data_IF_787302901978
#
_entry.id   IF_787302901978
#
_cell.length_a   1.000
_cell.length_b   1.000
_cell.length_c   1.000
_cell.angle_alpha   90.00
_cell.angle_beta   90.00
_cell.angle_gamma   90.00
#
_symmetry.space_group_name_H-M   'P 1'
#
loop_
_entity.id
_entity.type
_entity.pdbx_description
1 polymer ?
#
# COMPACT_ATOMS: atom_id res chain seq x y z
N UNK A 1 -16.74 -50.92 69.36
CA UNK A 1 -17.91 -50.34 68.68
C UNK A 1 -17.01 -48.75 68.84
N UNK A 2 -16.64 -47.76 69.63
CA UNK A 2 -16.30 -47.03 69.36
C UNK A 2 -14.58 -46.50 69.02
N UNK A 3 -13.69 -47.59 68.99
CA UNK A 3 -12.53 -47.39 68.13
C UNK A 3 -12.57 -47.20 67.05
N UNK A 4 -13.37 -47.81 66.48
CA UNK A 4 -13.45 -47.92 64.78
C UNK A 4 -14.24 -46.91 64.04
N UNK A 5 -15.24 -46.65 64.80
CA UNK A 5 -15.62 -45.19 64.51
C UNK A 5 -15.08 -43.74 64.35
N UNK A 6 -13.68 -44.02 65.23
CA UNK A 6 -12.90 -42.72 65.72
C UNK A 6 -11.70 -43.14 64.24
N UNK A 7 -11.31 -44.04 63.64
CA UNK A 7 -10.56 -44.39 62.94
C UNK A 7 -10.98 -43.85 61.65
N UNK A 8 -12.48 -44.14 61.64
CA UNK A 8 -12.86 -43.84 60.15
C UNK A 8 -12.65 -42.04 59.75
N UNK A 9 -13.26 -41.63 61.32
CA UNK A 9 -13.69 -39.99 61.57
C UNK A 9 -12.04 -39.54 61.19
N UNK A 10 -11.17 -39.97 61.85
CA UNK A 10 -9.81 -39.13 60.99
C UNK A 10 -9.67 -39.80 59.99
N UNK A 11 -9.51 -40.31 59.36
CA UNK A 11 -9.28 -41.06 57.75
C UNK A 11 -10.16 -40.21 57.05
N UNK A 12 -11.21 -39.52 57.32
CA UNK A 12 -12.12 -38.80 56.60
C UNK A 12 -11.54 -37.58 56.82
N UNK A 13 -11.51 -37.32 57.83
CA UNK A 13 -10.51 -35.84 58.00
C UNK A 13 -9.41 -35.19 57.49
N UNK A 14 -8.52 -36.86 57.19
CA UNK A 14 -7.32 -36.58 56.58
C UNK A 14 -7.62 -36.43 55.34
N UNK A 15 -8.56 -36.90 54.41
CA UNK A 15 -9.11 -36.55 53.10
C UNK A 15 -9.74 -35.39 52.69
N UNK A 16 -10.52 -34.35 54.07
CA UNK A 16 -11.39 -33.47 53.53
C UNK A 16 -9.73 -32.56 54.09
N UNK A 17 -9.02 -32.36 54.66
CA UNK A 17 -7.87 -32.15 54.50
C UNK A 17 -7.06 -31.75 53.14
N UNK A 18 -7.12 -32.54 52.78
CA UNK A 18 -6.01 -33.16 50.90
C UNK A 18 -7.31 -32.65 50.43
N UNK A 19 -8.32 -32.49 50.09
CA UNK A 19 -9.54 -31.68 49.09
C UNK A 19 -9.25 -30.36 49.42
N UNK A 20 -9.75 -29.67 50.90
CA UNK A 20 -9.49 -28.11 50.74
C UNK A 20 -8.13 -27.66 50.02
N UNK A 21 -6.86 -28.66 50.86
CA UNK A 21 -5.71 -27.88 50.07
C UNK A 21 -5.70 -27.90 48.82
N UNK A 22 -6.08 -28.75 48.04
CA UNK A 22 -6.34 -28.97 46.48
C UNK A 22 -7.38 -28.01 45.94
N UNK A 23 -8.49 -27.17 46.34
CA UNK A 23 -9.42 -26.49 46.50
C UNK A 23 -8.63 -25.56 46.36
N UNK A 24 -7.71 -25.25 47.34
CA UNK A 24 -7.42 -23.73 47.37
C UNK A 24 -6.29 -23.47 46.42
N UNK A 25 -5.57 -24.60 46.09
CA UNK A 25 -4.40 -24.45 44.72
C UNK A 25 -5.33 -24.11 43.42
N UNK A 26 -6.56 -24.86 43.47
CA UNK A 26 -7.49 -25.07 42.04
C UNK A 26 -7.59 -23.20 42.05
N UNK A 27 -7.75 -22.16 43.48
CA UNK A 27 -8.53 -21.44 43.60
C UNK A 27 -6.96 -20.01 42.70
N UNK A 28 -6.04 -20.54 43.55
CA UNK A 28 -4.57 -19.50 43.03
C UNK A 28 -4.69 -19.98 41.32
N UNK A 29 -4.85 -20.98 40.84
CA UNK A 29 -4.89 -21.05 39.58
C UNK A 29 -6.03 -20.03 39.09
N UNK A 30 -7.25 -20.49 39.33
CA UNK A 30 -8.19 -19.10 38.75
C UNK A 30 -8.40 -18.25 38.48
N UNK A 31 -7.58 -17.73 40.06
CA UNK A 31 -7.22 -15.90 39.93
C UNK A 31 -6.52 -15.68 38.97
N UNK A 32 -5.07 -16.91 38.55
CA UNK A 32 -3.85 -16.14 37.84
C UNK A 32 -4.50 -16.37 36.41
N UNK A 33 -4.95 -17.02 36.53
CA UNK A 33 -6.41 -17.37 34.69
C UNK A 33 -7.30 -16.05 34.60
N UNK A 34 -7.44 -15.79 35.59
CA UNK A 34 -8.75 -14.71 35.31
C UNK A 34 -7.86 -13.02 35.18
N UNK A 35 -6.83 -13.04 36.12
CA UNK A 35 -5.53 -11.74 35.42
C UNK A 35 -5.33 -12.12 34.28
N UNK A 36 -5.09 -13.49 33.14
CA UNK A 36 -4.20 -12.85 32.27
C UNK A 36 -5.36 -12.78 31.24
N UNK A 37 -6.41 -13.47 31.54
CA UNK A 37 -7.87 -12.77 30.90
C UNK A 37 -8.02 -11.56 30.74
N UNK A 38 -8.12 -10.90 31.51
CA UNK A 38 -7.73 -9.30 31.58
C UNK A 38 -7.20 -8.28 30.88
N UNK A 39 -6.09 -9.48 31.34
CA UNK A 39 -4.65 -8.55 30.63
C UNK A 39 -4.19 -9.10 29.16
N UNK A 40 -5.38 -10.04 28.62
CA UNK A 40 -5.79 -10.06 26.99
C UNK A 40 -7.00 -9.31 26.54
N UNK A 41 -7.60 -9.97 27.33
CA UNK A 41 -9.09 -8.29 27.09
C UNK A 41 -8.85 -7.04 26.84
N UNK A 42 -7.75 -6.40 27.79
CA UNK A 42 -7.16 -5.13 27.21
C UNK A 42 -6.06 -5.02 26.26
N UNK A 43 -5.39 -6.17 25.60
CA UNK A 43 -4.47 -5.84 24.49
C UNK A 43 -5.12 -6.13 23.02
N UNK A 44 -6.93 -6.74 23.50
CA UNK A 44 -7.84 -6.92 22.25
C UNK A 44 -8.21 -5.96 21.67
N UNK A 45 -8.45 -4.98 22.89
CA UNK A 45 -9.63 -3.39 22.25
C UNK A 45 -8.11 -2.45 21.28
N UNK A 46 -7.01 -2.44 21.86
CA UNK A 46 -6.27 -1.56 20.66
C UNK A 46 -6.17 -2.18 19.45
N UNK A 47 -5.93 -3.72 19.33
CA UNK A 47 -6.05 -4.23 17.94
C UNK A 47 -7.32 -3.96 17.44
N UNK A 48 -8.39 -3.96 18.06
CA UNK A 48 -9.92 -4.25 17.26
C UNK A 48 -10.39 -2.28 16.78
N UNK A 49 -9.40 -1.47 17.45
CA UNK A 49 -9.24 -0.03 17.34
C UNK A 49 -8.06 0.12 15.38
N UNK A 50 -7.18 -0.92 15.85
CA UNK A 50 -6.28 -0.59 14.84
C UNK A 50 -6.77 -1.08 13.13
N UNK A 51 -7.45 -2.31 13.39
CA UNK A 51 -8.32 -3.18 12.61
C UNK A 51 -9.42 -2.35 12.24
N UNK A 52 -10.05 -1.82 12.37
CA UNK A 52 -10.95 -0.57 11.86
C UNK A 52 -10.33 0.53 11.31
N UNK A 53 -9.37 0.83 12.17
CA UNK A 53 -8.59 1.75 11.61
C UNK A 53 -8.02 1.93 10.02
N UNK A 54 -7.74 0.71 10.02
CA UNK A 54 -6.72 0.15 8.62
C UNK A 54 -8.17 0.05 7.94
N UNK A 55 -9.00 -0.67 8.17
CA UNK A 55 -10.70 -0.84 7.40
C UNK A 55 -11.14 0.43 6.55
N UNK A 56 -11.49 1.44 7.73
CA UNK A 56 -11.36 3.40 7.09
C UNK A 56 -10.47 3.93 6.28
N UNK A 57 -9.20 3.69 6.55
CA UNK A 57 -8.48 4.03 5.11
C UNK A 57 -8.53 3.14 4.21
N UNK A 58 -7.95 1.55 4.50
CA UNK A 58 -8.90 1.08 2.87
C UNK A 58 -9.76 1.56 2.11
N UNK A 59 -11.07 1.76 2.95
CA UNK A 59 -12.41 2.71 2.66
C UNK A 59 -12.34 3.84 1.93
N UNK A 60 -11.21 4.71 2.32
CA UNK A 60 -11.34 5.82 1.51
C UNK A 60 -10.06 5.94 0.54
N UNK A 61 -9.14 5.26 0.21
CA UNK A 61 -8.39 4.72 -0.23
C UNK A 61 -8.92 3.88 -2.05
N UNK A 62 -10.23 3.49 -1.47
CA UNK A 62 -11.16 2.79 -2.43
C UNK A 62 -11.96 3.96 -2.94
N UNK A 63 -12.43 4.75 -2.59
CA UNK A 63 -13.43 6.00 -2.84
C UNK A 63 -12.53 6.89 -3.42
N UNK A 64 -11.14 7.21 -3.17
CA UNK A 64 -10.67 7.96 -4.40
C UNK A 64 -9.93 7.08 -5.48
N UNK A 65 -9.50 5.83 -5.28
CA UNK A 65 -9.28 5.23 -6.43
C UNK A 65 -11.03 5.67 -7.51
N UNK A 66 -12.09 5.10 -6.57
CA UNK A 66 -13.20 5.64 -7.77
C UNK A 66 -13.03 6.83 -7.99
N UNK A 67 -12.59 7.66 -7.56
CA UNK A 67 -12.55 8.82 -8.91
C UNK A 67 -11.73 9.13 -10.00
N UNK A 68 -10.93 8.58 -9.97
CA UNK A 68 -10.00 8.71 -11.22
C UNK A 68 -10.09 7.86 -12.36
N UNK A 69 -9.98 8.38 -13.52
CA UNK A 69 -10.69 7.96 -14.82
C UNK A 69 -10.07 6.55 -14.79
N UNK A 70 -10.90 6.01 -15.27
CA UNK A 70 -11.02 3.81 -15.51
C UNK A 70 -9.67 3.24 -16.01
N UNK A 71 -9.02 4.52 -16.79
CA UNK A 71 -7.95 4.08 -17.54
C UNK A 71 -6.40 3.90 -16.93
N UNK A 72 -6.56 4.76 -15.68
CA UNK A 72 -5.81 5.28 -14.44
C UNK A 72 -5.29 4.56 -13.44
N UNK A 73 -6.95 4.08 -13.04
CA UNK A 73 -7.13 2.84 -11.93
C UNK A 73 -6.47 1.24 -12.86
N UNK A 74 -6.98 1.14 -14.07
CA UNK A 74 -6.28 -0.30 -14.67
C UNK A 74 -4.45 -0.62 -14.39
N UNK A 75 -3.87 0.72 -15.04
CA UNK A 75 -2.56 1.06 -14.89
C UNK A 75 -1.92 0.99 -13.64
N UNK A 76 -2.59 1.67 -12.71
CA UNK A 76 -2.14 1.51 -11.08
C UNK A 76 -2.13 0.12 -10.45
N UNK A 77 -3.05 -0.48 -11.14
CA UNK A 77 -3.20 -2.01 -10.20
C UNK A 77 -2.46 -2.83 -11.14
N UNK A 78 -1.97 -2.72 -12.61
CA UNK A 78 -1.26 -3.49 -12.74
C UNK A 78 -0.06 -3.26 -12.83
N UNK A 79 0.01 -2.23 -13.99
CA UNK A 79 1.59 -1.54 -14.27
C UNK A 79 2.91 -0.97 -12.81
N UNK A 80 2.06 0.14 -12.28
CA UNK A 80 2.45 1.04 -11.41
C UNK A 80 2.46 0.26 -9.96
N UNK A 81 1.72 -0.54 -9.88
CA UNK A 81 2.05 -1.38 -8.37
C UNK A 81 3.71 -2.40 -8.77
N UNK A 82 3.02 -3.13 -9.82
CA UNK A 82 4.72 -3.88 -10.38
C UNK A 82 5.82 -3.25 -10.24
N UNK A 83 5.81 -1.88 -11.02
CA UNK A 83 7.10 -0.94 -11.27
C UNK A 83 7.53 -0.68 -9.72
N UNK A 84 6.40 -0.10 -8.56
CA UNK A 84 6.68 0.48 -7.66
C UNK A 84 7.56 -0.71 -6.43
N UNK A 85 6.65 -1.92 -6.90
CA UNK A 85 7.46 -3.33 -6.02
C UNK A 85 8.91 -3.35 -6.68
N UNK A 86 9.12 -3.36 -8.06
CA UNK A 86 10.58 -3.64 -8.47
C UNK A 86 11.16 -2.61 -8.31
N UNK A 87 11.14 -1.21 -8.24
CA UNK A 87 11.85 0.13 -7.44
C UNK A 87 12.19 -0.33 -6.00
N UNK A 88 11.36 -0.68 -5.28
CA UNK A 88 11.55 -1.23 -3.66
C UNK A 88 12.67 -2.62 -3.55
N UNK A 89 12.53 -3.73 -4.53
CA UNK A 89 13.53 -4.22 -4.86
C UNK A 89 14.65 -3.76 -4.97
N UNK A 90 15.15 -3.06 -6.05
CA UNK A 90 16.49 -2.58 -6.65
C UNK A 90 16.58 -1.58 -5.09
N UNK A 91 15.80 -1.25 -4.36
CA UNK A 91 16.47 -0.41 -2.96
C UNK A 91 17.47 -1.36 -2.30
N UNK A 92 18.90 -1.21 -2.30
CA UNK A 92 19.96 -1.94 -1.44
C UNK A 92 19.60 -1.70 0.20
N UNK A 93 18.82 -0.31 0.72
CA UNK A 93 18.46 -0.14 1.98
C UNK A 93 17.61 -1.03 2.36
N UNK A 94 16.35 -1.90 1.42
CA UNK A 94 15.30 -2.60 1.64
C UNK A 94 15.67 -4.03 1.77
N UNK A 95 16.54 -4.20 0.92
CA UNK A 95 17.44 -5.87 0.85
C UNK A 95 18.10 -6.14 1.95
N UNK A 96 19.04 -5.06 2.42
CA UNK A 96 19.75 -5.24 3.56
C UNK A 96 19.20 -5.25 4.79
N UNK A 97 17.78 -4.35 5.05
CA UNK A 97 17.10 -4.59 5.99
C UNK A 97 16.30 -6.26 6.16
N UNK A 98 16.19 -6.56 5.20
CA UNK A 98 15.49 -7.94 4.99
C UNK A 98 16.05 -9.12 4.95
N UNK A 99 17.24 -8.78 4.58
CA UNK A 99 18.53 -9.48 4.87
C UNK A 99 18.56 -9.79 6.08
N UNK A 100 19.12 -8.85 6.97
CA UNK A 100 19.73 -8.92 8.45
C UNK A 100 18.35 -9.08 9.05
N UNK A 101 16.65 -9.29 9.19
CA UNK A 101 15.28 -9.75 9.79
C UNK A 101 15.64 -11.55 9.43
N UNK A 102 16.15 -12.19 8.21
CA UNK A 102 16.02 -13.22 7.72
C UNK A 102 17.26 -13.82 8.68
N UNK A 103 18.29 -13.28 8.44
CA UNK A 103 19.28 -13.74 9.01
C UNK A 103 19.22 -13.66 10.88
N UNK A 104 18.92 -12.98 11.30
CA UNK A 104 18.05 -12.93 12.81
C UNK A 104 16.88 -13.75 13.01
N UNK A 105 16.29 -13.63 12.67
CA UNK A 105 15.32 -14.99 12.35
C UNK A 105 15.57 -15.99 12.24
N UNK A 106 16.41 -16.83 10.98
CA UNK A 106 17.71 -18.15 11.75
C UNK A 106 18.30 -18.47 12.88
N UNK A 107 18.91 -17.14 12.80
CA UNK A 107 19.59 -17.62 14.29
C UNK A 107 18.27 -17.52 15.38
N UNK A 108 17.20 -16.58 15.69
CA UNK A 108 16.14 -16.91 16.85
C UNK A 108 15.95 -18.17 16.95
N UNK A 109 15.49 -18.84 15.59
CA UNK A 109 14.85 -20.73 15.18
C UNK A 109 16.03 -21.48 16.02
N UNK A 110 17.51 -21.20 15.53
CA UNK A 110 18.27 -21.85 15.95
C UNK A 110 18.28 -22.16 17.72
N UNK A 111 18.19 -20.73 18.24
CA UNK A 111 18.36 -20.60 19.35
C UNK A 111 17.24 -21.26 20.23
N UNK A 112 16.01 -21.04 19.63
CA UNK A 112 14.50 -21.52 20.28
C UNK A 112 14.68 -23.08 20.38
N UNK A 113 15.07 -23.55 18.94
CA UNK A 113 15.30 -25.04 18.87
C UNK A 113 16.42 -25.76 20.04
N UNK A 114 17.25 -25.06 20.17
CA UNK A 114 17.92 -25.62 21.30
C UNK A 114 17.67 -25.44 22.59
N UNK A 115 16.97 -24.29 22.82
CA UNK A 115 16.55 -23.85 24.23
C UNK A 115 15.45 -25.16 24.63
N UNK A 116 14.06 -25.62 23.27
CA UNK A 116 13.40 -26.33 23.63
C UNK A 116 14.10 -28.20 24.15
N UNK A 117 14.82 -28.43 23.13
CA UNK A 117 16.23 -29.33 23.21
C UNK A 117 16.19 -29.70 24.60
N UNK A 118 16.92 -28.80 25.40
CA UNK A 118 17.77 -29.23 26.56
C UNK A 118 16.41 -28.84 27.52
N UNK A 119 15.32 -28.36 27.54
CA UNK A 119 14.27 -28.27 28.51
C UNK A 119 13.81 -29.53 28.17
N UNK A 120 13.38 -30.43 27.21
CA UNK A 120 13.03 -31.76 26.61
C UNK A 120 13.86 -32.62 27.59
N UNK A 121 15.45 -32.75 27.16
CA UNK A 121 16.53 -34.14 27.04
C UNK A 121 16.99 -33.49 28.45
N UNK A 122 16.91 -34.64 29.26
CA UNK A 122 17.43 -35.22 30.38
C UNK A 122 19.17 -34.71 30.99
N UNK A 123 19.76 -33.93 29.87
CA UNK A 123 21.22 -33.68 29.99
C UNK A 123 21.22 -32.46 30.87
N UNK A 124 22.52 -32.60 31.64
CA UNK A 124 22.91 -31.72 32.42
C UNK A 124 23.38 -30.48 31.61
N UNK A 125 23.59 -30.19 30.47
CA UNK A 125 23.66 -29.18 29.52
C UNK A 125 23.15 -27.89 30.12
N UNK A 126 24.06 -26.57 30.34
CA UNK A 126 23.32 -25.36 30.50
C UNK A 126 23.38 -24.62 29.12
N UNK A 127 22.27 -24.42 29.00
CA UNK A 127 22.05 -24.17 27.49
C UNK A 127 23.10 -22.69 27.06
N UNK A 128 23.81 -22.08 28.09
CA UNK A 128 25.00 -21.20 27.89
C UNK A 128 25.84 -21.66 27.41
N UNK A 129 26.25 -23.23 27.43
CA UNK A 129 27.58 -24.17 27.25
C UNK A 129 27.20 -24.43 26.10
N UNK A 130 26.46 -24.28 24.96
CA UNK A 130 26.38 -24.59 23.43
C UNK A 130 26.76 -22.90 22.74
N UNK A 131 27.78 -23.56 22.17
CA UNK A 131 28.35 -22.52 21.19
C UNK A 131 27.32 -21.81 20.50
N UNK A 132 27.06 -22.73 19.69
CA UNK A 132 25.67 -22.32 18.83
C UNK A 132 23.96 -21.52 19.18
N UNK A 133 24.05 -21.28 20.58
CA UNK A 133 23.18 -20.49 20.93
C UNK A 133 23.31 -19.61 21.61
N UNK A 134 23.03 -18.21 20.91
CA UNK A 134 22.79 -16.77 20.98
C UNK A 134 21.59 -16.74 22.08
N UNK A 135 21.95 -16.03 23.54
CA UNK A 135 20.66 -15.31 24.14
C UNK A 135 20.27 -14.66 23.74
N UNK A 136 20.81 -14.12 22.91
CA UNK A 136 20.10 -12.05 22.61
C UNK A 136 19.51 -12.28 21.12
N UNK A 137 19.55 -13.95 20.81
CA UNK A 137 18.69 -13.57 18.94
C UNK A 137 17.50 -13.25 19.19
N UNK A 138 16.68 -13.36 19.42
CA UNK A 138 15.41 -12.67 19.82
C UNK A 138 15.20 -11.55 20.27
N UNK A 139 16.27 -10.88 20.64
CA UNK A 139 16.31 -9.50 20.61
C UNK A 139 16.82 -8.96 19.70
N UNK A 140 17.87 -8.83 18.86
CA UNK A 140 17.95 -9.33 17.50
C UNK A 140 17.18 -8.93 16.31
N UNK A 141 16.21 -10.27 16.61
CA UNK A 141 15.37 -10.34 15.58
C UNK A 141 14.26 -9.10 15.73
N UNK A 142 13.41 -9.01 16.77
CA UNK A 142 13.08 -7.58 17.32
C UNK A 142 13.33 -6.31 16.81
N UNK A 143 14.88 -6.21 17.06
CA UNK A 143 15.52 -5.08 16.50
C UNK A 143 15.97 -4.84 14.99
N UNK A 144 15.76 -6.05 14.39
CA UNK A 144 15.72 -5.77 12.96
C UNK A 144 14.42 -5.80 12.00
N UNK A 145 13.11 -6.18 13.21
CA UNK A 145 11.94 -6.17 12.98
C UNK A 145 11.45 -4.72 12.56
N UNK A 146 12.19 -3.83 14.10
CA UNK A 146 11.42 -3.05 14.19
C UNK A 146 12.48 -1.83 13.24
N UNK A 147 13.61 -2.09 12.62
CA UNK A 147 14.46 -1.52 11.84
C UNK A 147 14.13 -1.28 10.76
N UNK A 148 13.44 -2.80 9.94
CA UNK A 148 12.46 -2.85 8.70
C UNK A 148 11.30 -2.08 8.33
N UNK A 149 10.50 -2.44 9.78
CA UNK A 149 9.10 -1.17 9.91
C UNK A 149 9.27 0.27 9.55
N UNK A 150 10.45 0.93 10.67
CA UNK A 150 10.92 1.95 10.19
C UNK A 150 11.69 2.23 9.12
N UNK A 151 12.18 1.53 8.58
CA UNK A 151 12.36 2.35 7.17
C UNK A 151 11.86 2.66 5.95
N UNK A 152 11.87 4.02 6.15
CA UNK A 152 11.08 4.62 5.16
C UNK A 152 11.61 4.37 3.39
N UNK A 153 10.75 4.24 3.10
CA UNK A 153 10.24 3.61 1.87
C UNK A 153 10.64 5.38 0.73
N UNK A 154 12.13 5.62 0.47
CA UNK A 154 11.94 6.42 0.06
C UNK A 154 11.06 7.46 -1.75
N UNK A 155 10.20 6.12 -1.98
CA UNK A 155 9.84 5.89 -3.74
C UNK A 155 8.18 6.25 -2.79
N UNK A 156 8.05 5.69 -1.74
CA UNK A 156 6.28 5.91 -0.89
C UNK A 156 6.12 7.89 -1.35
N UNK A 157 7.37 7.91 -0.56
CA UNK A 157 7.13 9.59 0.00
C UNK A 157 7.05 10.18 -0.98
N UNK A 158 7.90 9.97 -2.36
CA UNK A 158 8.02 10.72 -3.86
C UNK A 158 6.80 10.46 -4.57
N UNK A 159 5.77 9.06 -4.53
CA UNK A 159 4.82 8.84 -4.83
C UNK A 159 3.74 9.44 -4.54
N UNK A 160 3.77 9.75 -2.94
CA UNK A 160 2.64 10.21 -2.46
C UNK A 160 2.46 12.52 -2.60
N UNK A 161 4.20 12.65 -2.72
CA UNK A 161 4.01 14.20 -3.46
C UNK A 161 3.26 13.80 -4.56
N UNK A 162 3.50 13.25 -5.87
CA UNK A 162 3.11 12.86 -6.99
C UNK A 162 1.91 12.42 -6.85
N UNK A 163 0.77 12.53 -6.01
CA UNK A 163 -0.53 12.03 -5.86
C UNK A 163 -1.68 12.76 -6.74
N UNK A 164 -0.97 14.40 -7.27
CA UNK A 164 -1.85 15.27 -7.75
C UNK A 164 -1.30 15.43 -9.23
N UNK A 165 -0.01 14.73 -9.29
CA UNK A 165 0.87 15.41 -10.42
C UNK A 165 0.11 14.06 -11.85
N UNK A 166 0.36 14.98 -12.83
CA UNK A 166 -0.29 14.40 -13.95
C UNK A 166 0.42 12.79 -14.36
N UNK A 167 -0.22 12.14 -14.90
CA UNK A 167 0.07 10.59 -15.04
C UNK A 167 1.58 10.49 -15.68
N UNK A 168 1.97 11.38 -16.64
CA UNK A 168 3.13 10.76 -17.28
C UNK A 168 4.43 11.72 -16.71
N UNK A 169 4.02 12.46 -15.40
CA UNK A 169 5.06 12.61 -14.03
C UNK A 169 5.17 11.70 -13.64
N UNK A 170 3.86 11.18 -13.00
CA UNK A 170 3.92 9.89 -12.27
C UNK A 170 4.68 8.66 -12.85
N UNK A 171 4.47 8.60 -14.32
CA UNK A 171 5.27 7.29 -14.66
C UNK A 171 6.62 8.18 -15.16
N UNK A 172 7.18 9.15 -15.60
CA UNK A 172 8.43 9.37 -15.76
C UNK A 172 9.07 9.08 -13.75
N UNK A 173 8.66 9.40 -13.15
CA UNK A 173 9.27 9.27 -11.59
C UNK A 173 9.43 7.62 -11.48
N UNK A 174 8.89 6.58 -12.03
CA UNK A 174 8.54 5.18 -11.92
C UNK A 174 9.66 4.63 -12.29
N UNK A 175 10.46 5.39 -13.29
CA UNK A 175 11.76 5.15 -14.26
C UNK A 175 12.97 4.09 -13.36
N UNK A 176 12.85 2.77 -13.73
CA UNK A 176 14.29 2.69 -13.18
C UNK A 176 15.77 2.96 -13.94
N UNK A 177 16.42 2.77 -12.95
CA UNK A 177 17.66 3.08 -13.26
C UNK A 177 18.43 2.53 -14.14
N UNK A 178 18.05 1.06 -13.87
CA UNK A 178 18.16 -0.23 -14.76
C UNK A 178 18.12 -0.12 -16.36
N UNK A 179 16.84 0.41 -16.62
CA UNK A 179 16.44 0.96 -18.12
C UNK A 179 17.36 1.18 -18.90
N UNK A 180 18.33 2.45 -18.57
CA UNK A 180 19.25 2.96 -19.26
C UNK A 180 19.89 2.29 -20.06
N UNK A 181 20.53 0.70 -19.61
CA UNK A 181 21.29 0.34 -20.20
C UNK A 181 20.72 -0.55 -21.47
N UNK A 182 21.17 -0.81 -21.98
CA UNK A 182 20.71 -1.40 -23.46
C UNK A 182 20.44 -3.38 -23.16
N UNK A 183 20.99 -3.83 -21.67
CA UNK A 183 21.25 -4.77 -21.29
C UNK A 183 19.75 -5.23 -20.62
N UNK A 184 18.89 -4.03 -20.21
CA UNK A 184 17.65 -4.27 -19.74
C UNK A 184 16.82 -5.32 -20.30
N UNK A 185 16.06 -6.73 -19.44
CA UNK A 185 15.34 -7.93 -19.73
C UNK A 185 14.05 -7.15 -20.34
N UNK A 186 13.58 -8.14 -21.46
CA UNK A 186 12.27 -7.55 -22.22
C UNK A 186 11.30 -7.59 -21.15
N UNK A 187 10.97 -8.11 -20.03
CA UNK A 187 10.19 -7.98 -19.65
C UNK A 187 9.90 -6.68 -18.59
N UNK A 188 11.29 -6.04 -18.23
CA UNK A 188 11.21 -4.80 -18.02
C UNK A 188 10.55 -3.74 -18.84
N UNK A 189 10.86 -3.79 -20.20
CA UNK A 189 10.84 -3.33 -21.21
C UNK A 189 9.54 -3.21 -21.82
N UNK A 190 8.76 -4.56 -21.10
CA UNK A 190 7.05 -4.74 -21.47
C UNK A 190 6.52 -4.01 -20.49
N UNK A 191 6.89 -3.83 -18.86
CA UNK A 191 6.31 -3.28 -18.22
C UNK A 191 6.06 -1.80 -18.38
N UNK A 192 6.99 -1.18 -19.14
CA UNK A 192 7.10 0.19 -19.59
C UNK A 192 6.06 0.99 -20.05
N UNK A 193 5.11 1.72 -19.17
CA UNK A 193 4.11 2.48 -19.88
C UNK A 193 4.22 3.43 -21.31
N UNK A 194 3.94 2.39 -21.93
CA UNK A 194 4.23 2.75 -23.60
C UNK A 194 2.52 3.47 -23.76
N UNK A 195 3.33 4.92 -23.64
CA UNK A 195 1.75 5.85 -24.40
C UNK A 195 0.80 5.47 -25.27
N UNK A 196 1.08 4.68 -26.32
CA UNK A 196 0.60 3.95 -28.01
C UNK A 196 -0.20 2.36 -27.25
N UNK A 197 0.25 2.33 -25.91
CA UNK A 197 -0.96 1.04 -25.33
C UNK A 197 -1.81 1.47 -24.26
N UNK A 198 -1.79 3.12 -23.83
CA UNK A 198 -3.00 3.97 -22.65
C UNK A 198 -3.88 4.69 -23.46
N UNK A 199 -5.69 3.66 -23.62
CA UNK A 199 -6.43 4.73 -24.10
C UNK A 199 -7.40 4.98 -22.81
N UNK A 200 -7.56 6.71 -23.62
CA UNK A 200 -8.42 7.70 -22.53
C UNK A 200 -9.91 7.34 -23.05
N UNK A 201 -10.84 7.61 -22.09
CA UNK A 201 -12.04 7.81 -22.21
C UNK A 201 -12.44 9.43 -22.64
N UNK A 202 -13.25 9.10 -24.03
CA UNK A 202 -13.70 10.45 -24.64
C UNK A 202 -15.19 10.91 -23.94
N UNK A 203 -15.48 11.73 -23.13
CA UNK A 203 -16.35 11.88 -22.78
C UNK A 203 -17.13 13.58 -23.86
N UNK A 204 -18.53 13.16 -24.08
CA UNK A 204 -19.26 14.21 -24.87
C UNK A 204 -19.09 15.41 -23.95
N UNK A 205 -19.24 15.94 -24.86
CA UNK A 205 -19.15 18.04 -24.52
C UNK A 205 -20.26 18.37 -23.65
N UNK A 206 -21.57 17.52 -24.06
CA UNK A 206 -22.87 17.51 -23.16
C UNK A 206 -22.90 16.23 -22.36
N UNK A 207 -22.90 16.92 -21.24
CA UNK A 207 -22.67 15.42 -20.32
C UNK A 207 -24.37 15.28 -20.23
N UNK A 208 -24.93 13.46 -20.28
CA UNK A 208 -26.12 13.40 -19.85
C UNK A 208 -26.59 13.81 -18.36
N UNK A 209 -27.50 14.17 -18.38
CA UNK A 209 -28.02 14.25 -16.64
C UNK A 209 -28.31 12.83 -16.19
N UNK A 210 -28.78 11.80 -16.56
CA UNK A 210 -29.23 10.72 -16.26
C UNK A 210 -27.46 9.65 -16.07
N UNK A 211 -26.86 10.20 -17.00
CA UNK A 211 -25.75 9.33 -16.85
C UNK A 211 -24.35 10.58 -17.50
N UNK A 212 -24.07 10.80 -16.29
CA UNK A 212 -22.79 12.21 -16.60
C UNK A 212 -21.25 11.51 -16.86
N UNK A 213 -21.31 10.50 -16.69
CA UNK A 213 -19.99 9.70 -17.17
C UNK A 213 -19.91 8.34 -18.09
N UNK A 214 -21.08 8.47 -18.97
CA UNK A 214 -21.05 7.69 -19.85
C UNK A 214 -19.72 8.02 -20.75
N UNK A 215 -18.90 7.17 -21.00
CA UNK A 215 -18.13 7.25 -22.18
C UNK A 215 -18.07 6.93 -23.44
N UNK A 216 -18.05 7.82 -24.79
CA UNK A 216 -18.54 7.96 -26.01
C UNK A 216 -17.62 6.59 -26.35
N UNK A 217 -16.51 7.00 -26.25
CA UNK A 217 -15.14 6.44 -27.29
C UNK A 217 -13.88 6.58 -26.55
N UNK A 218 -13.26 5.72 -26.47
CA UNK A 218 -11.85 5.27 -26.06
C UNK A 218 -11.04 5.70 -27.30
N UNK A 219 -9.93 6.57 -27.29
CA UNK A 219 -8.83 7.11 -27.68
C UNK A 219 -7.46 7.28 -27.31
N UNK A 220 -6.44 6.25 -28.05
CA UNK A 220 -4.75 6.07 -27.97
C UNK A 220 -4.19 7.82 -27.31
N UNK A 221 -3.80 7.63 -25.92
CA UNK A 221 -3.55 8.66 -25.29
C UNK A 221 -1.93 9.28 -26.22
N UNK A 222 -1.64 8.31 -26.99
CA UNK A 222 -0.75 9.14 -28.32
C UNK A 222 -1.56 10.07 -29.14
N UNK A 223 -2.52 9.95 -29.97
CA UNK A 223 -3.62 10.88 -30.67
C UNK A 223 -4.28 11.85 -29.76
N UNK A 224 -4.80 11.57 -28.93
CA UNK A 224 -5.36 12.44 -28.07
C UNK A 224 -3.71 13.88 -27.84
N UNK A 225 -3.23 13.00 -27.22
CA UNK A 225 -1.40 14.44 -27.52
C UNK A 225 -1.86 15.30 -28.69
N UNK A 226 -1.51 14.57 -29.82
CA UNK A 226 -1.34 14.88 -30.91
C UNK A 226 -1.99 16.25 -31.14
N UNK A 227 -3.08 15.11 -31.21
CA UNK A 227 -5.01 16.40 -31.12
C UNK A 227 -5.04 17.89 -30.22
N UNK A 228 -4.22 17.63 -29.28
CA UNK A 228 -4.35 18.59 -28.64
C UNK A 228 -2.97 19.60 -28.82
N UNK A 229 -1.63 18.97 -29.36
CA UNK A 229 -0.99 20.20 -29.96
C UNK A 229 -1.39 20.55 -31.18
N UNK A 230 -1.62 20.33 -32.26
CA UNK A 230 -2.60 20.48 -33.33
C UNK A 230 -3.56 21.59 -32.88
N UNK A 231 -4.28 21.24 -32.03
CA UNK A 231 -4.90 22.36 -31.61
C UNK A 231 -4.24 23.50 -31.05
N UNK A 232 -3.62 23.47 -30.21
CA UNK A 232 -2.39 24.55 -29.68
C UNK A 232 -1.79 25.18 -30.68
N UNK A 233 -1.29 24.99 -31.32
CA UNK A 233 -0.70 25.38 -32.92
C UNK A 233 -1.55 26.28 -33.62
N UNK A 234 -2.53 25.89 -33.82
CA UNK A 234 -3.53 26.48 -34.58
C UNK A 234 -4.50 27.95 -33.49
N UNK A 235 -4.33 27.54 -32.69
CA UNK A 235 -5.33 28.84 -31.83
C UNK A 235 -3.71 29.79 -31.70
N UNK A 236 -2.54 29.54 -32.03
CA UNK A 236 -1.36 30.25 -31.91
C UNK A 236 -1.36 31.25 -33.28
N UNK A 237 -1.56 30.39 -34.53
CA UNK A 237 -1.56 31.00 -35.53
C UNK A 237 -3.03 31.62 -36.12
N UNK A 238 -3.89 31.64 -35.01
CA UNK A 238 -5.39 32.29 -35.22
C UNK A 238 -5.19 33.13 -34.25
N UNK A 239 -4.21 34.42 -35.04
CA UNK A 239 -3.91 35.82 -34.39
C UNK A 239 -5.90 36.58 -33.80
N UNK A 240 -5.87 36.60 -32.94
CA UNK A 240 -7.31 36.94 -32.66
C UNK A 240 -7.87 38.34 -33.56
N UNK A 241 -8.65 38.02 -34.52
CA UNK A 241 -9.52 39.14 -35.24
C UNK A 241 -11.11 39.08 -34.76
N UNK A 242 -10.78 39.67 -33.39
CA UNK A 242 -12.30 39.79 -32.77
C UNK A 242 -12.46 41.05 -33.29
N UNK A 243 -13.71 41.61 -34.09
CA UNK A 243 -14.04 42.48 -34.74
C UNK A 243 -15.08 42.74 -33.47
N UNK A 244 -15.01 43.41 -32.89
CA UNK A 244 -15.86 43.80 -31.18
C UNK A 244 -17.20 44.59 -32.35
N UNK A 245 -18.18 43.87 -32.51
CA UNK A 245 -19.73 43.90 -32.80
C UNK A 245 -20.39 43.97 -31.61
N UNK A 246 -20.71 45.27 -31.62
CA UNK A 246 -21.45 45.57 -30.35
C UNK A 246 -22.68 44.45 -29.74
N UNK A 247 -22.44 44.71 -28.51
CA UNK A 247 -23.80 43.80 -27.74
C UNK A 247 -24.99 44.35 -28.26
N UNK A 248 -26.33 43.10 -28.22
CA UNK A 248 -27.48 43.40 -28.45
C UNK A 248 -27.93 42.13 -28.33
N UNK A 249 -28.83 42.33 -26.81
CA UNK A 249 -29.86 40.75 -26.36
C UNK A 249 -31.18 41.25 -27.83
N UNK A 250 -31.14 39.48 -28.07
CA UNK A 250 -32.46 38.97 -28.61
C UNK A 250 -32.23 38.15 -29.62
N UNK A 251 -33.20 37.16 -29.07
CA UNK A 251 -33.66 36.16 -30.04
C UNK A 251 -33.29 34.99 -31.14
N UNK A 252 -32.54 34.14 -31.09
CA UNK A 252 -32.30 33.02 -32.17
C UNK A 252 -32.42 33.04 -33.44
N UNK A 253 -31.48 32.83 -34.44
CA UNK A 253 -31.33 32.43 -35.28
C UNK A 253 -30.78 30.93 -35.13
N UNK A 254 -31.01 29.45 -35.56
CA UNK A 254 -30.29 28.47 -35.99
C UNK A 254 -29.49 28.61 -37.28
N UNK A 255 -28.14 28.12 -36.59
CA UNK A 255 -27.13 27.88 -38.02
C UNK A 255 -27.07 26.39 -37.73
N UNK A 256 -27.48 26.04 -39.28
CA UNK A 256 -27.46 24.68 -39.32
C UNK A 256 -25.51 24.64 -39.64
N UNK A 257 -25.01 24.58 -38.87
CA UNK A 257 -23.55 23.80 -38.68
C UNK A 257 -23.70 22.82 -38.11
N UNK A 258 -23.18 21.52 -38.66
CA UNK A 258 -22.84 20.27 -37.84
C UNK A 258 -22.41 20.41 -36.98
N UNK A 259 -22.96 19.57 -36.02
CA UNK A 259 -22.14 19.45 -34.44
C UNK A 259 -20.96 18.85 -34.94
N UNK A 260 -19.69 19.06 -34.95
CA UNK A 260 -18.53 18.38 -34.61
C UNK A 260 -18.13 18.38 -33.18
N UNK A 261 -18.44 17.24 -32.72
CA UNK A 261 -18.48 16.55 -31.34
C UNK A 261 -16.84 16.77 -31.63
N UNK A 262 -16.36 18.00 -30.74
CA UNK A 262 -14.36 17.61 -30.58
C UNK A 262 -14.73 17.41 -29.44
N UNK A 263 -13.54 16.34 -28.77
CA UNK A 263 -13.06 16.26 -27.74
C UNK A 263 -12.45 17.21 -26.50
N UNK A 264 -13.23 17.47 -25.64
CA UNK A 264 -12.65 18.96 -24.79
C UNK A 264 -11.56 18.38 -23.81
N UNK A 265 -10.61 17.70 -23.30
CA UNK A 265 -9.70 17.34 -22.53
C UNK A 265 -9.53 18.44 -21.45
N UNK A 266 -10.19 18.70 -20.60
CA UNK A 266 -10.26 19.52 -19.30
C UNK A 266 -8.50 20.69 -19.32
N UNK A 267 -8.50 21.47 -19.20
CA UNK A 267 -6.96 21.91 -19.76
C UNK A 267 -5.89 22.17 -18.20
N UNK A 268 -6.29 21.96 -16.87
CA UNK A 268 -5.71 21.99 -15.69
C UNK A 268 -4.67 21.08 -15.35
N UNK A 269 -4.33 19.76 -15.37
CA UNK A 269 -3.15 19.37 -16.06
C UNK A 269 -2.72 19.11 -17.22
N UNK A 270 -2.91 19.56 -18.55
CA UNK A 270 -1.83 20.22 -19.08
C UNK A 270 -1.25 21.46 -20.08
N UNK A 271 -2.09 22.54 -18.41
CA UNK A 271 -1.29 23.74 -19.14
C UNK A 271 0.04 23.89 -18.49
N UNK A 272 0.58 22.83 -18.06
CA UNK A 272 1.89 22.04 -16.55
C UNK A 272 2.57 21.65 -18.05
N UNK A 273 2.58 20.89 -19.05
CA UNK A 273 3.11 20.53 -20.03
C UNK A 273 3.54 20.97 -21.28
N UNK A 274 2.63 22.20 -21.28
CA UNK A 274 3.38 23.35 -22.53
C UNK A 274 4.21 23.89 -22.12
N UNK A 275 4.49 24.17 -20.97
CA UNK A 275 5.72 24.68 -20.41
C UNK A 275 6.66 24.31 -20.47
N UNK A 276 7.23 23.33 -19.74
CA UNK A 276 8.15 22.31 -20.19
C UNK A 276 8.70 21.92 -21.71
N UNK A 277 7.40 22.12 -22.64
CA UNK A 277 8.03 21.67 -24.04
C UNK A 277 8.51 22.99 -24.52
N UNK A 278 8.46 24.01 -24.40
CA UNK A 278 8.86 25.36 -24.60
C UNK A 278 10.04 25.74 -24.07
N UNK A 279 10.86 25.46 -22.96
CA UNK A 279 12.03 25.85 -22.68
C UNK A 279 12.74 24.55 -23.06
N UNK A 280 12.99 23.43 -23.32
CA UNK A 280 13.78 22.76 -24.85
C UNK A 280 13.73 23.26 -26.17
N UNK A 281 13.62 24.58 -26.74
CA UNK A 281 13.83 24.56 -27.89
C UNK A 281 14.99 25.65 -28.11
N UNK A 282 15.33 26.06 -26.94
CA UNK A 282 16.47 26.75 -27.01
C UNK A 282 17.99 25.98 -26.87
N UNK A 283 18.80 25.00 -27.22
CA UNK A 283 19.96 25.26 -27.15
C UNK A 283 20.19 24.35 -28.90
N UNK A 284 20.94 25.29 -29.47
CA UNK A 284 21.84 24.93 -30.91
C UNK A 284 23.96 25.08 -30.45
#
# INVERSE_FOLDING_TARGET
MGSQLRLRFEQEAKLLRKSVAQVARRDKRIQAREHVIKNLEALLEPEADMKKAAEDQSARLSQELEDMPITGRRWMIGHGLCLAVMKCDESLELRQEFADVVSAGIAKGMSEGLRHRVEHGQAQLTLESIEAYDPEAETKYIVALQALKDLKYPLVGQLEGLKDAPMDVIMAALYLESDIRDDAPQWVRDLHPNSSQLTIPVYPEVRDPVSPWACKEEILLVDAIAANVSRAKKKKKCRIVCRTHGVGFAHHARSDGVPVSVPTVVPQGLAILLADASTQTDTN
#
